data_IF_907913250083
#
_entry.id   IF_907913250083
#
_cell.length_a   1.000
_cell.length_b   1.000
_cell.length_c   1.000
_cell.angle_alpha   90.00
_cell.angle_beta   90.00
_cell.angle_gamma   90.00
#
_symmetry.space_group_name_H-M   'P 1'
#
loop_
_entity.id
_entity.type
_entity.pdbx_description
1 polymer ?
#
# COMPACT_ATOMS: atom_id res chain seq x y z
N UNK A 1 3.16 18.43 18.99
CA UNK A 1 3.64 17.43 18.10
C UNK A 1 2.68 16.40 18.05
N UNK A 2 2.22 16.17 17.03
CA UNK A 2 1.16 15.01 16.47
C UNK A 2 1.91 13.95 16.24
N UNK A 3 1.70 12.75 16.77
CA UNK A 3 2.63 11.78 16.25
C UNK A 3 2.61 10.87 15.30
N UNK A 4 3.44 10.99 14.43
CA UNK A 4 3.87 10.15 12.89
C UNK A 4 3.68 8.81 13.00
N UNK A 5 2.98 8.18 12.19
CA UNK A 5 3.41 6.58 11.86
C UNK A 5 3.86 6.24 10.70
N UNK A 6 4.65 5.20 10.93
CA UNK A 6 4.69 4.55 9.68
C UNK A 6 4.21 2.68 10.13
N UNK A 7 2.93 2.72 9.11
CA UNK A 7 2.55 1.20 9.45
C UNK A 7 3.37 0.63 8.48
N UNK A 8 3.77 -0.69 9.05
CA UNK A 8 3.77 -1.96 8.74
C UNK A 8 3.14 -3.25 8.69
N UNK A 9 2.91 -3.44 7.57
CA UNK A 9 1.96 -4.79 7.47
C UNK A 9 2.32 -5.81 6.11
N UNK A 10 1.33 -6.21 5.76
CA UNK A 10 1.16 -7.65 4.47
C UNK A 10 -0.48 -7.40 4.06
N UNK A 11 -0.58 -7.85 2.91
CA UNK A 11 -1.91 -8.14 2.10
C UNK A 11 -2.31 -9.45 3.18
N UNK A 12 -3.51 -8.85 4.04
CA UNK A 12 -4.13 -9.92 4.82
C UNK A 12 -5.44 -8.77 5.60
N UNK A 13 -6.18 -9.71 5.95
CA UNK A 13 -7.58 -8.80 7.19
C UNK A 13 -7.01 -8.36 7.99
N UNK A 14 -5.94 -9.10 8.76
CA UNK A 14 -5.22 -8.78 10.11
C UNK A 14 -4.64 -7.09 10.30
N UNK A 15 -3.98 -6.98 8.65
CA UNK A 15 -3.58 -5.99 8.23
C UNK A 15 -4.12 -4.95 8.30
N UNK A 16 -5.65 -4.85 7.36
CA UNK A 16 -6.21 -3.99 6.80
C UNK A 16 -6.85 -3.45 7.93
N UNK A 17 -7.42 -4.45 9.19
CA UNK A 17 -8.39 -3.73 10.04
C UNK A 17 -7.41 -2.94 11.09
N UNK A 18 -6.80 -3.82 10.94
CA UNK A 18 -5.65 -2.62 12.02
C UNK A 18 -5.12 -1.05 11.67
N UNK A 19 -4.93 -0.90 10.13
CA UNK A 19 -5.07 -0.01 9.41
C UNK A 19 -6.37 1.12 9.61
N UNK A 20 -7.74 0.18 9.39
CA UNK A 20 -8.88 1.12 9.06
C UNK A 20 -9.29 1.45 10.58
N UNK A 21 -8.45 1.22 11.46
CA UNK A 21 -9.15 1.63 13.06
C UNK A 21 -8.24 2.49 13.34
N UNK A 22 -6.58 2.38 13.19
CA UNK A 22 -5.59 3.46 13.32
C UNK A 22 -6.40 4.91 11.79
N UNK A 23 -6.83 4.65 11.47
CA UNK A 23 -7.20 5.95 10.07
C UNK A 23 -8.73 6.21 10.79
N UNK A 24 -9.27 5.57 11.49
CA UNK A 24 -10.87 6.28 12.18
C UNK A 24 -10.02 6.65 13.45
N UNK A 25 -9.06 6.49 14.22
CA UNK A 25 -8.79 6.80 15.35
C UNK A 25 -8.22 8.14 14.98
N UNK A 26 -8.06 8.59 14.17
CA UNK A 26 -7.10 9.67 13.51
C UNK A 26 -6.12 9.78 13.30
N UNK A 27 -5.24 8.55 13.26
CA UNK A 27 -3.65 8.81 13.71
C UNK A 27 -3.53 9.62 12.37
N UNK A 28 -2.06 10.35 12.56
CA UNK A 28 -0.89 10.92 11.28
C UNK A 28 -0.15 9.62 10.53
N UNK A 29 -0.79 8.63 9.82
CA UNK A 29 -0.29 7.92 9.20
C UNK A 29 0.62 8.32 7.81
N UNK A 30 1.95 8.40 7.74
CA UNK A 30 2.70 8.80 6.81
C UNK A 30 2.55 8.18 5.73
N UNK A 31 2.83 6.60 5.59
CA UNK A 31 3.15 5.58 4.58
C UNK A 31 3.09 4.64 5.25
N UNK A 32 2.51 3.39 4.04
CA UNK A 32 1.96 2.49 4.54
C UNK A 32 2.94 1.40 3.47
N UNK A 33 4.13 0.47 4.25
CA UNK A 33 4.55 -0.79 4.00
C UNK A 33 4.00 -2.52 3.65
N UNK A 34 3.91 -2.71 2.75
CA UNK A 34 3.56 -4.02 2.74
C UNK A 34 4.61 -5.01 2.27
N UNK A 35 4.67 -5.89 3.02
CA UNK A 35 5.72 -7.12 2.75
C UNK A 35 5.22 -7.96 1.31
N UNK A 36 6.18 -8.01 0.39
CA UNK A 36 6.20 -8.13 -1.14
C UNK A 36 6.27 -9.43 -0.95
N UNK A 37 6.27 -10.59 -0.39
CA UNK A 37 5.46 -12.27 -0.15
C UNK A 37 4.08 -12.12 -0.15
N UNK A 38 3.50 -12.14 -1.94
CA UNK A 38 2.44 -12.11 -2.26
C UNK A 38 1.79 -10.64 -2.98
N UNK A 39 2.70 -10.10 -3.19
CA UNK A 39 2.18 -8.62 -3.76
C UNK A 39 2.20 -8.46 -5.34
N UNK A 40 1.48 -8.34 -6.36
CA UNK A 40 1.85 -9.15 -7.72
C UNK A 40 2.53 -8.10 -8.43
N UNK A 41 3.46 -8.35 -8.97
CA UNK A 41 4.60 -7.76 -10.02
C UNK A 41 5.92 -6.92 -8.96
N UNK A 42 5.66 -7.31 -7.88
CA UNK A 42 7.39 -7.12 -6.64
C UNK A 42 8.30 -8.36 -7.14
N UNK A 43 9.45 -8.14 -8.01
CA UNK A 43 10.27 -8.76 -8.06
C UNK A 43 10.60 -9.25 -6.69
N UNK A 44 11.46 -10.04 -6.54
CA UNK A 44 12.32 -11.16 -4.98
C UNK A 44 13.18 -9.97 -4.93
N UNK A 45 13.94 -9.35 -5.68
CA UNK A 45 15.44 -8.37 -5.37
C UNK A 45 15.00 -7.04 -5.19
N UNK A 46 13.44 -6.64 -5.04
CA UNK A 46 13.37 -5.21 -5.30
C UNK A 46 13.74 -4.92 -3.96
N UNK A 47 13.86 -3.55 -3.68
CA UNK A 47 14.09 -3.13 -1.68
C UNK A 47 13.24 -2.61 -1.38
N UNK A 48 12.12 -1.44 -2.10
CA UNK A 48 11.19 -0.85 -2.10
C UNK A 48 11.08 -0.22 -2.98
N UNK A 49 9.40 -0.56 -3.49
CA UNK A 49 9.18 0.23 -4.29
C UNK A 49 7.53 1.22 -4.36
N UNK A 50 6.81 1.98 -5.18
CA UNK A 50 6.17 2.80 -4.58
C UNK A 50 4.81 1.52 -5.51
N UNK A 51 4.19 1.61 -4.43
CA UNK A 51 2.58 0.95 -5.50
C UNK A 51 1.25 1.70 -5.73
N UNK A 52 1.25 1.74 -6.89
CA UNK A 52 0.38 2.80 -7.53
C UNK A 52 -0.84 2.04 -7.74
N UNK A 53 -1.97 2.96 -7.79
CA UNK A 53 -3.29 2.29 -8.18
C UNK A 53 -3.74 2.05 -9.78
N UNK A 54 -4.54 1.02 -9.97
CA UNK A 54 -4.95 0.40 -11.24
C UNK A 54 -4.97 1.88 -12.12
N UNK A 55 -5.50 2.92 -12.08
CA UNK A 55 -5.75 3.81 -12.67
C UNK A 55 -4.75 4.81 -12.85
N UNK A 56 -3.52 4.79 -11.93
CA UNK A 56 -2.90 5.83 -12.29
C UNK A 56 -2.02 5.84 -13.32
N UNK A 57 -1.70 7.64 -13.69
CA UNK A 57 -1.24 7.95 -14.82
C UNK A 57 0.21 7.59 -14.89
N UNK A 58 0.82 6.01 -15.83
CA UNK A 58 2.29 6.04 -15.37
C UNK A 58 2.88 6.43 -16.66
N UNK A 59 3.81 7.01 -16.47
CA UNK A 59 4.24 7.34 -17.66
C UNK A 59 5.19 5.79 -18.11
N UNK A 60 5.06 6.02 -19.94
CA UNK A 60 5.60 4.63 -20.59
C UNK A 60 6.61 4.41 -19.94
N UNK A 61 7.94 4.79 -19.38
CA UNK A 61 9.24 4.57 -18.73
C UNK A 61 9.61 4.47 -17.57
N UNK A 62 8.70 5.07 -16.47
CA UNK A 62 8.95 5.41 -14.68
C UNK A 62 9.50 4.18 -14.44
N UNK A 63 10.49 3.74 -13.94
CA UNK A 63 11.17 2.71 -13.38
C UNK A 63 11.07 1.87 -11.68
N UNK A 64 10.51 2.75 -11.34
CA UNK A 64 9.50 2.88 -9.85
C UNK A 64 8.41 2.96 -10.25
N UNK A 65 7.46 2.69 -10.88
CA UNK A 65 6.18 2.74 -10.96
C UNK A 65 5.97 0.76 -10.72
N UNK A 66 5.46 0.09 -10.09
CA UNK A 66 4.43 -0.84 -10.55
C UNK A 66 3.07 -0.76 -10.01
N UNK A 67 2.29 -1.20 -11.28
CA UNK A 67 1.19 -1.24 -11.86
C UNK A 67 0.36 -2.09 -10.62
N UNK A 68 -0.28 -2.28 -9.99
CA UNK A 68 -1.39 -2.98 -9.39
C UNK A 68 -2.35 -3.78 -10.24
N UNK A 69 -2.45 -4.82 -11.06
CA UNK A 69 -3.66 -4.97 -11.69
C UNK A 69 -4.48 -5.84 -10.84
N UNK A 70 -5.11 -5.01 -10.18
CA UNK A 70 -6.61 -5.56 -9.26
C UNK A 70 -7.35 -6.66 -10.01
N UNK A 71 -7.60 -7.73 -9.22
CA UNK A 71 -8.64 -9.08 -9.83
C UNK A 71 -9.62 -9.52 -8.66
N UNK A 72 -9.27 -7.79 -7.67
CA UNK A 72 -9.70 -8.66 -6.22
C UNK A 72 -12.12 -8.00 -6.45
N UNK A 73 -12.12 -9.07 -5.70
CA UNK A 73 -13.82 -8.60 -5.70
C UNK A 73 -13.73 -8.51 -4.17
N UNK A 74 -12.59 -8.17 -3.23
CA UNK A 74 -12.82 -8.11 -2.30
C UNK A 74 -12.35 -7.25 -1.12
N UNK A 75 -12.57 -6.35 -0.53
CA UNK A 75 -12.02 -5.37 0.54
C UNK A 75 -10.23 -5.73 0.80
N UNK A 76 -9.10 -4.99 0.42
CA UNK A 76 -8.30 -5.51 0.77
C UNK A 76 -7.08 -4.26 1.47
N UNK A 77 -6.13 -4.08 1.82
CA UNK A 77 -5.43 -3.43 2.70
C UNK A 77 -5.11 -2.16 1.35
N UNK A 78 -4.67 -2.86 0.16
CA UNK A 78 -4.48 -2.04 -0.85
C UNK A 78 -5.18 -1.42 -1.25
N UNK A 79 -6.29 -1.81 -1.34
CA UNK A 79 -7.71 -0.54 -1.48
C UNK A 79 -7.62 0.39 -0.52
N UNK A 80 -8.38 -0.13 0.34
CA UNK A 80 -8.16 1.11 1.93
C UNK A 80 -6.93 1.89 2.08
N UNK A 81 -5.77 1.29 1.53
CA UNK A 81 -5.12 2.57 1.66
C UNK A 81 -4.75 3.82 0.21
N UNK A 82 -5.72 3.43 -0.68
CA UNK A 82 -5.66 4.10 -1.49
C UNK A 82 -6.26 4.97 -1.37
N UNK A 83 -7.88 4.33 -0.86
CA UNK A 83 -8.92 4.78 -0.47
C UNK A 83 -8.87 6.75 0.12
N UNK A 84 -8.01 6.09 1.05
CA UNK A 84 -7.25 7.37 2.14
C UNK A 84 -6.32 7.96 1.63
N UNK A 85 -6.36 8.09 0.56
CA UNK A 85 -4.73 9.11 -0.09
C UNK A 85 -3.29 8.60 0.33
N UNK A 86 -3.09 7.69 1.24
CA UNK A 86 -1.83 7.23 1.67
C UNK A 86 -1.08 6.93 0.72
N UNK A 87 0.55 7.09 1.37
CA UNK A 87 1.25 6.27 0.07
C UNK A 87 1.73 4.68 0.63
N UNK A 88 2.13 4.54 -0.55
CA UNK A 88 1.99 2.66 -0.69
C UNK A 88 3.00 2.67 -1.25
N UNK A 89 4.04 1.79 -0.47
CA UNK A 89 5.25 0.82 -1.08
C UNK A 89 5.01 -0.32 -0.45
N UNK A 90 5.78 -1.38 -1.26
CA UNK A 90 5.93 -2.29 -0.92
C UNK A 90 7.79 -2.88 -0.92
N UNK A 91 7.76 -4.05 0.06
CA UNK A 91 9.31 -4.17 0.20
C UNK A 91 9.97 -5.52 -0.01
#
# INVERSE_FOLDING_TARGET
MALEVLFLGSNCDYSRIILESLINARIKIVAVWLAGQNLPGLAEDATIKPLLPPDAAIADNDPNSLPLTSTFVQESILQTTWDNALPLYGI
#
